data_IF_373077977816
#
_entry.id   IF_373077977816
#
_cell.length_a   1.000
_cell.length_b   1.000
_cell.length_c   1.000
_cell.angle_alpha   90.00
_cell.angle_beta   90.00
_cell.angle_gamma   90.00
#
_symmetry.space_group_name_H-M   'P 1'
#
loop_
_entity.id
_entity.type
_entity.pdbx_description
1 polymer ?
#
# COMPACT_ATOMS: atom_id res chain seq x y z
N UNK A 1 8.60 -13.87 26.39
CA UNK A 1 8.69 -14.69 25.17
C UNK A 1 8.41 -13.25 24.30
N UNK A 2 9.65 -12.61 23.58
CA UNK A 2 9.72 -11.40 22.48
C UNK A 2 9.67 -11.75 21.58
N UNK A 3 8.49 -12.24 21.05
CA UNK A 3 8.08 -12.17 19.54
C UNK A 3 8.32 -10.93 18.76
N UNK A 4 9.52 -10.75 18.28
CA UNK A 4 10.08 -10.33 17.30
C UNK A 4 9.46 -10.31 15.90
N UNK A 5 8.21 -9.45 15.08
CA UNK A 5 7.81 -9.85 13.90
C UNK A 5 9.23 -9.66 12.94
N UNK A 6 9.32 -10.64 12.14
CA UNK A 6 10.55 -10.96 11.47
C UNK A 6 9.90 -9.57 10.56
N UNK A 7 11.53 -8.45 10.28
CA UNK A 7 11.26 -7.21 9.99
C UNK A 7 11.04 -8.02 8.37
N UNK A 8 10.07 -8.14 7.64
CA UNK A 8 10.46 -8.24 6.14
C UNK A 8 9.12 -8.10 5.57
N UNK A 9 9.48 -7.60 4.29
CA UNK A 9 8.67 -7.13 3.31
C UNK A 9 7.78 -8.43 2.64
N UNK A 10 6.14 -8.50 2.53
CA UNK A 10 5.77 -9.35 1.54
C UNK A 10 5.34 -8.77 0.62
N UNK A 11 5.21 -9.56 -0.95
CA UNK A 11 5.00 -9.17 -1.88
C UNK A 11 4.03 -10.24 -2.53
N UNK A 12 2.56 -9.85 -2.85
CA UNK A 12 1.88 -10.66 -3.63
C UNK A 12 2.18 -10.94 -5.14
N UNK A 13 2.48 -12.20 -5.50
CA UNK A 13 2.37 -12.10 -6.82
C UNK A 13 1.47 -13.10 -7.73
N UNK A 14 1.66 -13.18 -9.08
CA UNK A 14 0.86 -13.60 -9.90
C UNK A 14 1.56 -13.13 -11.37
N UNK A 15 0.76 -13.75 -12.12
CA UNK A 15 1.11 -13.81 -13.90
C UNK A 15 0.89 -12.21 -14.86
N UNK A 16 0.27 -11.16 -13.98
CA UNK A 16 0.01 -9.87 -14.47
C UNK A 16 1.35 -9.05 -14.46
N UNK A 17 1.42 -7.81 -15.32
CA UNK A 17 2.24 -7.04 -15.94
C UNK A 17 2.41 -6.67 -14.31
N UNK A 18 1.91 -5.85 -13.39
CA UNK A 18 1.44 -4.95 -12.45
C UNK A 18 2.16 -5.79 -11.15
N UNK A 19 2.14 -7.12 -11.39
CA UNK A 19 2.95 -8.15 -10.40
C UNK A 19 4.28 -7.66 -10.48
N UNK A 20 4.99 -7.62 -11.63
CA UNK A 20 6.32 -7.55 -11.98
C UNK A 20 6.91 -5.77 -11.07
N UNK A 21 5.67 -4.98 -11.43
CA UNK A 21 5.68 -3.37 -10.98
C UNK A 21 6.47 -3.65 -9.55
N UNK A 22 5.15 -4.22 -8.76
CA UNK A 22 4.90 -4.53 -7.58
C UNK A 22 6.13 -4.64 -6.54
N UNK A 23 6.92 -5.81 -7.60
CA UNK A 23 8.20 -6.77 -6.88
C UNK A 23 9.29 -5.69 -7.31
N UNK A 24 9.42 -5.04 -8.51
CA UNK A 24 10.65 -3.93 -8.02
C UNK A 24 10.58 -3.28 -7.20
N UNK A 25 9.37 -2.60 -7.03
CA UNK A 25 8.99 -1.74 -6.01
C UNK A 25 9.54 -2.46 -4.75
N UNK A 26 9.15 -3.37 -4.64
CA UNK A 26 9.35 -4.35 -3.00
C UNK A 26 10.40 -4.64 -2.98
N UNK A 27 11.24 -4.89 -3.96
CA UNK A 27 12.94 -5.65 -3.87
C UNK A 27 13.41 -3.94 -3.70
N UNK A 28 13.19 -3.32 -4.16
CA UNK A 28 13.83 -1.93 -4.32
C UNK A 28 13.73 -1.25 -2.32
N UNK A 29 12.54 -1.36 -1.79
CA UNK A 29 12.46 -0.92 -0.70
C UNK A 29 12.93 -2.04 0.15
N UNK A 30 13.03 -3.06 0.20
CA UNK A 30 13.14 -4.31 0.84
C UNK A 30 15.51 -4.19 1.28
N UNK A 31 15.80 -3.71 0.08
CA UNK A 31 17.16 -3.68 -0.26
C UNK A 31 17.32 -2.05 0.83
N UNK A 32 16.78 -1.05 0.79
CA UNK A 32 16.80 0.16 1.40
C UNK A 32 15.82 0.12 2.45
N UNK A 33 15.86 -1.12 3.33
CA UNK A 33 15.08 -1.25 4.00
C UNK A 33 16.35 -2.12 4.71
N UNK A 34 17.10 -2.65 4.30
CA UNK A 34 17.84 -4.33 4.52
C UNK A 34 17.03 -5.20 5.64
N UNK A 35 15.98 -5.26 5.21
CA UNK A 35 14.76 -6.98 5.15
C UNK A 35 15.27 -7.58 4.33
N UNK A 36 14.49 -9.23 4.41
CA UNK A 36 14.14 -9.70 3.71
C UNK A 36 12.50 -9.65 2.98
N UNK A 37 12.69 -10.19 1.57
CA UNK A 37 11.57 -10.28 0.67
C UNK A 37 11.00 -11.27 0.53
N UNK A 38 9.82 -11.93 0.96
CA UNK A 38 8.68 -12.87 0.74
C UNK A 38 8.26 -12.70 -0.37
N UNK A 39 8.34 -13.62 -1.14
CA UNK A 39 7.33 -13.70 -2.80
C UNK A 39 6.23 -14.68 -2.17
N UNK A 40 4.95 -14.37 -2.39
CA UNK A 40 3.92 -14.89 -2.16
C UNK A 40 3.05 -15.34 -3.27
N UNK A 41 2.42 -16.69 -3.65
CA UNK A 41 1.24 -17.01 -4.50
C UNK A 41 0.42 -17.63 -3.49
N UNK A 42 -0.77 -17.39 -3.78
CA UNK A 42 -2.03 -17.99 -3.24
C UNK A 42 -2.38 -18.47 -4.87
N UNK A 43 -2.67 -20.22 -4.41
CA UNK A 43 -2.86 -21.10 -4.98
C UNK A 43 -4.50 -21.27 -4.39
N UNK A 44 -5.39 -20.53 -5.45
CA UNK A 44 -7.21 -20.71 -5.36
C UNK A 44 -7.20 -22.54 -5.44
N UNK A 45 -8.33 -23.07 -4.39
CA UNK A 45 -8.62 -24.24 -4.69
C UNK A 45 -9.55 -24.19 -6.38
N UNK A 46 -9.09 -25.26 -7.13
CA UNK A 46 -9.73 -24.86 -8.31
C UNK A 46 -11.18 -25.71 -8.29
N UNK A 47 -11.20 -26.34 -6.88
CA UNK A 47 -12.63 -27.40 -7.15
C UNK A 47 -13.65 -26.41 -6.54
N UNK A 48 -13.43 -25.33 -5.77
CA UNK A 48 -14.22 -24.72 -5.30
C UNK A 48 -14.88 -23.55 -6.33
N UNK A 49 -13.81 -22.74 -6.88
CA UNK A 49 -14.88 -22.52 -8.10
C UNK A 49 -16.06 -22.94 -9.21
N UNK A 50 -15.25 -24.01 -9.31
CA UNK A 50 -16.13 -25.03 -10.29
C UNK A 50 -17.79 -25.33 -9.44
N UNK A 51 -17.71 -25.28 -8.13
CA UNK A 51 -18.87 -24.90 -7.65
C UNK A 51 -19.91 -24.30 -8.03
N UNK A 52 -19.82 -22.83 -7.80
CA UNK A 52 -20.35 -21.95 -8.08
C UNK A 52 -20.99 -21.83 -9.39
N UNK A 53 -20.58 -21.83 -10.51
CA UNK A 53 -20.45 -21.65 -12.38
C UNK A 53 -19.73 -23.00 -13.03
N UNK A 54 -20.50 -23.88 -13.63
CA UNK A 54 -20.16 -25.17 -14.33
C UNK A 54 -19.26 -24.93 -15.61
N UNK A 55 -20.44 -23.68 -15.83
CA UNK A 55 -20.18 -22.64 -17.33
C UNK A 55 -18.61 -22.75 -17.40
N UNK A 56 -18.18 -21.84 -16.76
CA UNK A 56 -16.78 -21.47 -16.30
C UNK A 56 -15.84 -22.62 -16.43
N UNK A 57 -16.06 -23.58 -16.11
CA UNK A 57 -14.85 -24.74 -16.11
C UNK A 57 -14.44 -25.01 -17.25
N UNK A 58 -14.70 -24.95 -18.42
CA UNK A 58 -13.20 -25.16 -19.57
C UNK A 58 -12.03 -23.65 -19.75
N UNK A 59 -12.83 -22.80 -19.80
CA UNK A 59 -11.89 -21.80 -19.65
C UNK A 59 -10.90 -21.81 -18.30
N UNK A 60 -10.86 -21.52 -16.99
CA UNK A 60 -10.78 -22.33 -16.18
C UNK A 60 -9.53 -23.61 -16.16
N UNK A 61 -10.06 -24.41 -16.89
CA UNK A 61 -9.36 -25.87 -16.96
C UNK A 61 -8.19 -25.33 -18.00
N UNK A 62 -8.12 -24.11 -19.02
CA UNK A 62 -7.23 -24.37 -20.17
C UNK A 62 -6.27 -23.19 -19.59
N UNK A 63 -6.84 -21.88 -18.27
CA UNK A 63 -6.06 -21.15 -17.97
C UNK A 63 -4.87 -21.67 -16.66
N UNK A 64 -5.69 -22.11 -16.00
CA UNK A 64 -5.22 -23.80 -15.00
C UNK A 64 -4.17 -24.50 -15.81
N UNK A 65 -3.71 -25.16 -16.83
CA UNK A 65 -2.85 -25.83 -17.15
C UNK A 65 -1.75 -25.41 -17.65
N UNK A 66 -1.97 -23.79 -17.94
CA UNK A 66 -0.80 -22.98 -18.02
C UNK A 66 0.18 -21.79 -17.06
N UNK A 67 -0.49 -22.32 -15.86
CA UNK A 67 0.03 -21.33 -14.97
C UNK A 67 1.09 -22.42 -14.28
N UNK A 68 2.04 -22.25 -14.05
CA UNK A 68 3.31 -22.57 -13.36
C UNK A 68 3.73 -22.11 -12.54
N UNK A 69 3.12 -22.33 -10.93
CA UNK A 69 3.61 -21.64 -9.85
C UNK A 69 5.01 -21.08 -9.36
N UNK A 70 5.61 -22.43 -9.15
CA UNK A 70 7.11 -22.51 -8.87
C UNK A 70 7.43 -22.17 -9.96
N UNK A 71 7.18 -22.33 -11.23
CA UNK A 71 8.06 -21.06 -11.94
C UNK A 71 7.66 -19.90 -12.10
N UNK A 72 6.57 -19.36 -11.82
CA UNK A 72 6.52 -17.92 -11.49
C UNK A 72 6.89 -17.82 -10.23
N UNK A 73 6.96 -18.12 -9.38
CA UNK A 73 7.93 -18.20 -8.22
C UNK A 73 9.73 -17.81 -8.67
N UNK A 74 9.94 -19.25 -9.11
CA UNK A 74 11.52 -19.05 -9.43
C UNK A 74 11.86 -17.95 -10.16
N UNK A 75 11.25 -17.70 -11.31
CA UNK A 75 11.53 -16.45 -12.42
C UNK A 75 11.37 -15.20 -11.86
N UNK A 76 10.69 -14.84 -10.67
CA UNK A 76 10.18 -13.78 -9.58
C UNK A 76 11.50 -13.57 -8.82
N UNK A 77 11.75 -14.94 -8.20
CA UNK A 77 13.23 -14.82 -7.25
C UNK A 77 14.48 -14.03 -7.64
N UNK A 78 14.41 -14.77 -9.40
CA UNK A 78 15.46 -14.47 -10.45
C UNK A 78 15.54 -13.10 -10.93
N UNK A 79 14.61 -12.36 -10.76
CA UNK A 79 14.31 -11.23 -11.41
C UNK A 79 14.80 -10.20 -10.12
N UNK A 80 14.06 -10.16 -8.58
CA UNK A 80 14.67 -9.79 -7.41
C UNK A 80 15.70 -10.36 -7.16
N UNK A 81 16.68 -10.82 -7.22
CA UNK A 81 18.24 -11.12 -7.38
C UNK A 81 19.35 -10.04 -8.39
N UNK A 82 18.41 -9.73 -9.52
CA UNK A 82 18.70 -9.12 -10.73
C UNK A 82 18.47 -7.09 -10.04
N UNK A 83 17.69 -7.15 -9.34
CA UNK A 83 17.35 -5.58 -9.11
C UNK A 83 18.03 -5.76 -7.89
N UNK A 84 18.17 -6.10 -6.80
CA UNK A 84 18.88 -5.92 -5.31
C UNK A 84 19.26 -7.03 -4.81
N UNK A 85 20.13 -7.83 -5.18
CA UNK A 85 21.31 -8.94 -5.40
C UNK A 85 21.38 -8.91 -3.40
N UNK A 86 21.75 -8.36 -2.43
CA UNK A 86 21.66 -8.54 -1.11
C UNK A 86 20.26 -9.04 -0.52
N UNK A 87 19.44 -8.94 -1.31
CA UNK A 87 18.28 -9.09 -0.19
C UNK A 87 18.32 -10.50 -0.29
N UNK A 88 17.86 -10.86 0.68
CA UNK A 88 17.40 -12.62 1.25
C UNK A 88 15.88 -12.70 0.62
N UNK A 89 16.00 -13.56 -0.21
CA UNK A 89 14.26 -14.23 -0.47
C UNK A 89 13.88 -15.19 -0.16
N UNK A 90 13.03 -15.32 0.13
CA UNK A 90 11.92 -16.15 -0.05
C UNK A 90 10.68 -15.92 -0.61
N UNK A 91 10.32 -17.69 -0.88
CA UNK A 91 9.44 -18.07 -1.69
C UNK A 91 8.18 -19.07 -1.00
N UNK A 92 7.03 -18.36 -1.10
CA UNK A 92 5.81 -19.15 -0.50
C UNK A 92 5.11 -19.45 -1.77
N UNK A 93 4.45 -20.98 -1.89
CA UNK A 93 3.17 -21.11 -2.41
C UNK A 93 1.92 -21.55 -1.97
N UNK A 94 1.06 -21.15 -1.60
CA UNK A 94 0.05 -21.58 -0.64
C UNK A 94 -0.88 -21.93 -0.82
N UNK A 95 -1.78 -23.18 -0.92
CA UNK A 95 -3.24 -23.21 -0.67
C UNK A 95 -4.33 -22.32 -0.10
N UNK A 96 -4.77 -21.53 -0.88
CA UNK A 96 -6.09 -21.03 -0.29
C UNK A 96 -6.46 -19.78 -1.07
N UNK A 97 -7.18 -18.63 -0.84
CA UNK A 97 -7.44 -17.58 -2.11
C UNK A 97 -6.44 -16.46 -1.49
N UNK A 98 -5.88 -15.74 -2.36
CA UNK A 98 -5.08 -14.63 -2.27
C UNK A 98 -4.75 -13.76 -1.36
N UNK A 99 -6.04 -13.24 -0.72
CA UNK A 99 -6.81 -12.36 0.06
C UNK A 99 -6.40 -13.10 1.56
N UNK A 100 -6.81 -14.52 1.80
CA UNK A 100 -6.48 -15.42 2.75
C UNK A 100 -5.20 -15.28 3.19
N UNK A 101 -4.29 -15.66 1.94
CA UNK A 101 -3.28 -16.10 2.04
C UNK A 101 -2.05 -14.76 2.60
N UNK A 102 -2.47 -13.65 2.11
CA UNK A 102 -1.92 -12.24 2.02
C UNK A 102 -2.19 -11.70 3.58
N UNK A 103 -3.28 -12.26 3.93
CA UNK A 103 -4.22 -11.95 5.44
C UNK A 103 -2.87 -12.45 6.52
N UNK A 104 -2.82 -14.06 6.23
CA UNK A 104 -1.98 -14.14 7.28
C UNK A 104 -0.46 -13.79 7.21
N UNK A 105 0.21 -14.06 6.14
CA UNK A 105 1.49 -13.57 5.66
C UNK A 105 1.67 -12.29 6.49
N UNK A 106 0.67 -10.94 5.98
CA UNK A 106 0.37 -9.33 6.49
C UNK A 106 0.69 -9.65 8.51
N UNK A 107 0.24 -10.59 9.10
CA UNK A 107 0.24 -10.78 10.47
C UNK A 107 1.77 -10.36 11.00
N UNK A 108 2.88 -10.77 9.83
CA UNK A 108 4.51 -11.08 10.49
C UNK A 108 5.26 -10.07 9.14
N UNK A 109 4.74 -9.13 8.94
CA UNK A 109 4.94 -8.27 7.90
C UNK A 109 5.20 -6.66 8.22
N UNK A 110 6.16 -5.96 7.68
CA UNK A 110 6.16 -4.57 8.04
C UNK A 110 5.34 -4.30 7.01
N UNK A 111 4.85 -4.54 5.63
CA UNK A 111 4.23 -4.17 4.92
C UNK A 111 3.71 -5.19 4.03
N UNK A 112 2.72 -5.30 3.00
CA UNK A 112 2.20 -6.14 2.06
C UNK A 112 2.39 -5.36 0.89
N UNK A 113 3.00 -5.42 -0.67
CA UNK A 113 2.86 -4.76 -1.59
C UNK A 113 2.20 -5.40 -2.80
N UNK A 114 1.65 -5.34 -3.42
CA UNK A 114 0.58 -5.64 -4.51
C UNK A 114 0.47 -4.96 -5.28
N UNK A 115 0.81 -5.58 -6.78
CA UNK A 115 0.40 -5.21 -8.10
C UNK A 115 -1.68 -4.38 -8.17
N UNK A 116 -1.83 -3.55 -8.74
CA UNK A 116 -3.02 -2.90 -8.65
C UNK A 116 -4.36 -3.82 -9.11
N UNK A 117 -3.56 -4.58 -10.46
CA UNK A 117 -4.90 -5.42 -11.07
C UNK A 117 -3.68 -6.44 -11.04
N UNK A 118 -5.33 -7.71 -11.02
CA UNK A 118 -4.68 -8.95 -10.79
C UNK A 118 -4.82 -9.27 -12.48
N UNK A 119 -4.20 -10.96 -13.03
CA UNK A 119 -4.53 -11.20 -13.75
C UNK A 119 -5.68 -12.52 -13.88
N UNK A 120 -6.74 -11.61 -14.10
CA UNK A 120 -7.96 -12.45 -14.19
C UNK A 120 -8.77 -12.12 -15.01
N UNK A 121 -10.08 -13.00 -15.77
CA UNK A 121 -10.90 -12.61 -16.46
C UNK A 121 -11.79 -11.02 -16.11
N UNK A 122 -11.82 -10.60 -15.34
CA UNK A 122 -11.95 -9.19 -14.56
C UNK A 122 -11.17 -8.45 -14.34
N UNK A 123 -9.80 -8.50 -14.78
CA UNK A 123 -8.56 -7.36 -14.38
C UNK A 123 -9.18 -5.93 -14.88
N UNK A 124 -9.90 -6.03 -15.70
CA UNK A 124 -10.44 -4.34 -17.11
C UNK A 124 -11.70 -3.69 -15.43
N UNK A 125 -12.56 -4.83 -14.88
CA UNK A 125 -13.95 -4.37 -14.44
C UNK A 125 -13.84 -4.54 -13.02
N UNK A 126 -13.04 -4.84 -11.89
CA UNK A 126 -12.73 -4.99 -10.84
C UNK A 126 -11.42 -4.51 -10.20
N UNK A 127 -10.97 -2.96 -9.60
CA UNK A 127 -9.85 -2.37 -9.33
C UNK A 127 -9.72 -3.61 -7.67
N UNK A 128 -8.60 -4.19 -8.25
CA UNK A 128 -7.83 -5.13 -7.01
C UNK A 128 -8.62 -5.88 -6.29
N UNK A 129 -9.43 -6.62 -6.61
CA UNK A 129 -10.40 -6.73 -4.84
C UNK A 129 -9.37 -7.92 -3.76
N UNK A 130 -8.24 -7.85 -3.99
CA UNK A 130 -7.21 -8.49 -3.34
C UNK A 130 -6.19 -7.46 -2.60
N UNK A 131 -6.31 -5.95 -3.10
CA UNK A 131 -5.85 -5.51 -2.57
C UNK A 131 -6.91 -4.57 -1.56
N UNK A 132 -8.21 -4.17 -2.33
CA UNK A 132 -9.36 -3.25 -1.98
C UNK A 132 -9.57 -4.41 -0.10
N UNK A 133 -9.74 -5.58 -0.76
CA UNK A 133 -9.81 -6.33 0.82
C UNK A 133 -8.62 -6.22 1.78
N UNK A 134 -7.67 -6.05 1.41
CA UNK A 134 -6.52 -6.49 2.11
C UNK A 134 -6.09 -4.88 3.00
N UNK A 135 -6.27 -3.72 2.14
CA UNK A 135 -6.38 -2.37 2.48
C UNK A 135 -7.21 -2.68 4.17
N UNK A 136 -8.46 -3.21 4.12
CA UNK A 136 -9.48 -3.08 5.57
C UNK A 136 -9.06 -4.72 6.32
N UNK A 137 -8.54 -5.75 6.03
CA UNK A 137 -8.38 -6.06 6.55
C UNK A 137 -7.06 -6.68 7.32
N UNK A 138 -5.69 -6.37 6.37
CA UNK A 138 -4.31 -6.22 7.12
C UNK A 138 -4.07 -6.10 8.22
N UNK A 139 -2.71 -6.57 9.10
CA UNK A 139 -2.51 -6.08 10.50
C UNK A 139 -1.00 -5.29 10.06
N UNK A 140 -0.18 -4.77 8.68
CA UNK A 140 0.56 -4.06 8.47
C UNK A 140 -0.36 -2.80 7.50
N UNK A 141 0.67 -1.91 6.90
CA UNK A 141 0.41 -0.99 5.45
C UNK A 141 0.47 -2.20 4.33
N UNK A 142 -0.56 -2.03 3.47
CA UNK A 142 -0.66 -2.18 1.89
C UNK A 142 0.05 -1.37 1.19
N UNK A 143 0.51 -1.76 0.40
CA UNK A 143 1.16 -0.74 -0.94
C UNK A 143 0.51 -1.30 -2.26
N UNK A 144 -0.18 -0.68 -3.20
CA UNK A 144 -0.78 -1.30 -4.38
C UNK A 144 0.66 -0.34 -5.14
N UNK A 145 0.94 -1.03 -6.08
CA UNK A 145 1.67 -0.59 -7.01
C UNK A 145 1.03 -0.42 -8.15
N UNK A 146 1.07 0.61 -9.39
CA UNK A 146 0.57 0.51 -10.44
C UNK A 146 1.41 1.03 -11.43
N UNK A 147 1.38 0.48 -13.12
CA UNK A 147 2.29 1.35 -14.05
C UNK A 147 2.26 2.70 -13.85
N UNK A 148 3.57 3.27 -13.84
CA UNK A 148 3.60 4.50 -14.40
C UNK A 148 4.39 5.16 -15.21
N UNK A 149 3.76 5.94 -16.59
CA UNK A 149 4.58 5.77 -17.47
C UNK A 149 5.79 6.48 -17.47
N UNK A 150 6.54 7.29 -16.37
CA UNK A 150 7.28 7.89 -16.14
C UNK A 150 7.98 7.17 -14.80
N UNK A 151 9.01 6.68 -14.10
CA UNK A 151 9.61 6.26 -13.51
C UNK A 151 9.84 7.50 -12.26
N UNK A 152 8.77 6.66 -10.98
CA UNK A 152 8.94 7.61 -10.11
C UNK A 152 10.37 7.81 -10.14
N UNK A 153 10.79 8.96 -9.45
CA UNK A 153 12.42 9.11 -9.21
C UNK A 153 12.39 8.66 -7.46
N UNK A 154 13.68 7.58 -7.04
CA UNK A 154 13.32 7.18 -6.00
C UNK A 154 14.16 8.05 -4.72
N UNK A 155 14.32 9.19 -5.41
CA UNK A 155 14.94 10.37 -4.35
C UNK A 155 13.39 11.59 -4.13
N UNK A 156 12.20 11.26 -4.86
CA UNK A 156 11.32 12.06 -4.66
C UNK A 156 10.82 12.44 -3.01
N UNK A 157 10.10 13.11 -2.59
CA UNK A 157 9.40 13.11 -1.35
C UNK A 157 8.15 12.23 -1.36
N UNK A 158 8.09 11.67 -0.10
CA UNK A 158 6.69 11.07 0.71
C UNK A 158 5.53 12.20 0.56
N UNK A 159 4.07 11.39 0.09
CA UNK A 159 3.30 12.50 0.15
C UNK A 159 2.32 11.27 1.06
N UNK A 160 1.64 12.70 1.99
CA UNK A 160 0.50 11.71 2.68
C UNK A 160 -0.63 13.13 3.14
N UNK A 161 -1.76 11.83 3.05
CA UNK A 161 -2.91 12.61 3.31
C UNK A 161 -3.11 12.74 4.77
N UNK A 162 -4.06 14.16 5.25
CA UNK A 162 -3.72 14.08 6.43
C UNK A 162 -5.15 14.88 7.16
N UNK A 163 -5.80 13.92 7.73
CA UNK A 163 -7.11 14.78 8.26
C UNK A 163 -7.19 15.14 9.98
N UNK A 164 -6.23 14.76 10.19
CA UNK A 164 -6.01 15.12 11.99
C UNK A 164 -6.64 13.89 12.89
N UNK A 165 -6.68 12.76 12.17
CA UNK A 165 -7.46 11.31 12.79
C UNK A 165 -6.41 10.57 13.44
N UNK A 166 -6.60 9.78 14.34
CA UNK A 166 -5.31 8.86 14.76
C UNK A 166 -5.37 8.07 13.56
N UNK A 167 -6.12 7.35 12.33
CA UNK A 167 -5.47 6.99 11.13
C UNK A 167 -4.89 7.65 10.56
N UNK A 168 -5.18 8.84 10.17
CA UNK A 168 -3.93 10.06 9.61
C UNK A 168 -2.59 9.64 10.20
N UNK A 169 -2.33 10.13 11.58
CA UNK A 169 -1.54 9.68 12.31
C UNK A 169 -0.75 8.35 12.22
N UNK A 170 -1.29 7.27 12.01
CA UNK A 170 -0.87 6.19 11.23
C UNK A 170 -0.08 6.08 10.15
N UNK A 171 -0.86 7.32 9.42
CA UNK A 171 -0.05 6.99 8.07
C UNK A 171 0.59 8.10 8.20
N UNK A 172 1.14 9.23 8.90
CA UNK A 172 2.04 10.09 9.18
C UNK A 172 3.43 9.41 9.59
N UNK A 173 3.28 8.73 10.77
CA UNK A 173 4.07 7.86 11.34
C UNK A 173 5.12 6.88 10.00
N UNK A 174 4.22 5.98 9.75
CA UNK A 174 4.39 5.60 8.30
C UNK A 174 5.29 6.28 7.14
N UNK A 175 4.73 7.02 6.91
CA UNK A 175 5.23 7.87 5.62
C UNK A 175 7.21 8.83 6.28
N UNK A 176 6.96 9.20 7.55
CA UNK A 176 8.12 9.85 7.92
C UNK A 176 8.97 8.51 8.00
N UNK A 177 8.81 7.55 8.88
CA UNK A 177 10.13 6.39 8.57
C UNK A 177 10.48 5.75 7.45
N UNK A 178 9.37 5.88 6.57
CA UNK A 178 9.31 5.76 4.74
C UNK A 178 10.60 6.40 4.28
N UNK A 179 10.37 7.90 5.13
CA UNK A 179 10.98 8.93 4.29
C UNK A 179 12.80 9.58 5.07
N UNK A 180 12.15 9.14 6.07
CA UNK A 180 13.96 9.34 6.97
C UNK A 180 14.90 7.82 6.45
N UNK A 181 14.47 6.51 6.03
CA UNK A 181 14.95 5.83 5.60
C UNK A 181 15.64 5.70 3.66
N UNK A 182 14.65 6.64 3.21
CA UNK A 182 15.42 7.12 2.24
C UNK A 182 15.73 8.21 1.66
N UNK A 183 16.11 8.88 2.76
CA UNK A 183 16.48 10.34 2.97
C UNK A 183 16.09 11.32 2.16
N UNK A 184 14.20 11.15 2.19
CA UNK A 184 13.40 11.77 1.00
C UNK A 184 12.85 12.98 2.54
N UNK A 185 11.95 13.99 1.58
CA UNK A 185 11.15 14.35 2.50
C UNK A 185 9.13 13.93 2.70
N UNK A 186 8.95 14.85 3.62
CA UNK A 186 8.02 14.62 3.61
C UNK A 186 6.57 15.46 3.35
N UNK A 187 5.45 15.03 2.38
CA UNK A 187 4.68 16.33 1.99
C UNK A 187 3.37 15.92 2.23
N UNK A 188 2.90 16.77 3.45
CA UNK A 188 1.53 16.60 4.20
C UNK A 188 0.63 17.30 3.55
N UNK A 189 -0.08 16.77 2.88
CA UNK A 189 -1.59 17.22 2.32
C UNK A 189 -2.47 17.37 3.30
N UNK A 190 -3.00 18.49 3.85
CA UNK A 190 -4.39 18.80 4.44
C UNK A 190 -5.53 19.65 3.84
N UNK A 191 -6.61 18.64 3.20
CA UNK A 191 -7.61 18.95 2.70
C UNK A 191 -8.74 19.25 3.36
N UNK A 192 -9.39 20.92 3.28
CA UNK A 192 -10.03 21.04 4.44
C UNK A 192 -11.55 21.10 3.74
N UNK A 193 -12.50 21.03 4.04
CA UNK A 193 -13.80 21.17 3.85
C UNK A 193 -14.36 22.05 2.76
N UNK A 194 -15.34 22.16 1.79
CA UNK A 194 -15.48 23.95 1.45
C UNK A 194 -15.96 24.79 2.11
N UNK A 195 -16.94 23.99 3.30
CA UNK A 195 -17.06 25.51 3.98
C UNK A 195 -16.21 25.80 5.31
N UNK A 196 -15.09 25.34 5.09
CA UNK A 196 -13.54 26.14 6.14
C UNK A 196 -13.15 27.22 5.40
N UNK A 197 -13.60 27.78 3.60
CA UNK A 197 -13.58 28.87 3.00
C UNK A 197 -13.76 29.89 3.82
N UNK A 198 -15.21 30.07 4.32
CA UNK A 198 -15.54 31.11 5.24
C UNK A 198 -15.80 31.23 6.49
N UNK A 199 -14.89 30.21 7.21
CA UNK A 199 -14.48 30.34 8.51
C UNK A 199 -13.15 30.31 8.87
N UNK A 200 -11.93 31.30 9.21
CA UNK A 200 -11.19 31.05 9.40
C UNK A 200 -10.67 30.64 10.73
N UNK A 201 -11.39 30.83 11.46
CA UNK A 201 -11.39 29.59 12.96
C UNK A 201 -11.40 28.28 12.43
N UNK A 202 -11.81 27.95 11.80
CA UNK A 202 -11.92 26.20 11.38
C UNK A 202 -10.86 25.99 10.83
N UNK A 203 -10.08 27.00 10.15
CA UNK A 203 -8.93 26.41 9.14
C UNK A 203 -8.03 26.34 10.40
N UNK A 204 -7.69 27.71 11.14
CA UNK A 204 -7.12 28.03 11.83
C UNK A 204 -6.62 26.09 13.06
N UNK A 205 -8.11 25.73 13.09
CA UNK A 205 -8.23 24.73 14.02
C UNK A 205 -7.21 23.67 13.54
N UNK A 206 -7.84 23.32 12.21
CA UNK A 206 -7.05 22.77 11.16
C UNK A 206 -5.38 22.83 10.49
N UNK A 207 -5.15 23.75 10.64
CA UNK A 207 -3.45 24.41 11.01
C UNK A 207 -3.14 23.90 12.24
N UNK A 208 -3.72 23.74 13.59
CA UNK A 208 -2.81 23.26 14.75
C UNK A 208 -3.12 22.11 14.96
N UNK A 209 -3.99 21.42 14.41
CA UNK A 209 -4.30 19.73 14.57
C UNK A 209 -3.35 19.03 13.56
N UNK A 210 -3.11 19.61 12.97
CA UNK A 210 -2.03 18.88 11.69
C UNK A 210 -0.54 19.18 12.30
N UNK A 211 -0.21 20.58 12.73
CA UNK A 211 0.69 20.55 13.34
C UNK A 211 1.04 19.86 14.56
N UNK A 212 -0.01 20.00 15.52
CA UNK A 212 0.02 18.98 16.73
C UNK A 212 0.22 17.31 16.77
N UNK A 213 0.21 16.95 15.53
CA UNK A 213 -0.45 15.41 14.74
C UNK A 213 1.40 15.42 13.90
N UNK A 214 2.30 16.38 13.94
CA UNK A 214 3.95 16.56 13.41
C UNK A 214 4.46 16.45 14.09
N UNK A 215 4.42 17.21 15.41
CA UNK A 215 5.64 17.79 16.56
C UNK A 215 6.22 16.82 16.87
N UNK A 216 5.66 15.36 17.13
CA UNK A 216 6.28 14.21 17.89
C UNK A 216 7.90 13.76 17.04
N UNK A 217 6.80 13.60 15.66
CA UNK A 217 7.65 13.05 14.21
C UNK A 217 8.56 13.61 14.30
N UNK A 218 8.56 15.49 13.60
CA UNK A 218 9.37 16.06 13.66
C UNK A 218 11.10 16.17 14.61
N UNK A 219 10.14 15.57 16.04
CA UNK A 219 11.46 14.99 16.68
C UNK A 219 12.24 14.33 16.71
N UNK A 220 11.46 13.44 16.15
CA UNK A 220 11.80 11.64 16.08
C UNK A 220 12.92 11.69 14.77
N UNK A 221 12.55 12.29 14.14
CA UNK A 221 12.91 12.49 12.64
C UNK A 221 13.51 13.62 12.30
N UNK A 222 14.84 14.68 13.01
CA UNK A 222 14.90 15.73 12.63
C UNK A 222 15.63 15.94 11.38
N UNK A 223 16.05 14.91 10.21
CA UNK A 223 16.72 15.29 9.30
C UNK A 223 15.58 15.16 7.80
N UNK A 224 14.12 14.49 8.49
CA UNK A 224 13.11 14.83 7.34
C UNK A 224 12.93 16.05 7.41
N UNK A 225 13.00 16.50 5.89
CA UNK A 225 11.84 17.82 5.33
C UNK A 225 10.30 17.53 5.45
N UNK A 226 9.58 18.71 6.04
CA UNK A 226 8.66 18.68 5.95
C UNK A 226 8.07 20.10 5.27
N UNK A 227 6.96 19.80 3.71
CA UNK A 227 5.95 20.23 3.32
C UNK A 227 4.90 20.30 3.96
N UNK A 228 4.25 21.70 4.30
CA UNK A 228 3.22 21.33 4.61
C UNK A 228 2.28 21.90 4.00
N UNK A 229 1.14 21.24 2.96
CA UNK A 229 0.17 21.88 1.95
C UNK A 229 -1.21 21.80 2.49
N UNK A 230 -1.52 23.40 3.30
CA UNK A 230 -3.28 23.59 3.04
C UNK A 230 -3.90 23.66 2.08
N UNK A 231 -5.10 22.90 1.79
CA UNK A 231 -5.86 23.33 0.77
C UNK A 231 -7.49 23.25 0.81
N UNK A 232 -8.20 24.01 0.41
CA UNK A 232 -9.68 23.89 0.52
C UNK A 232 -10.65 22.84 -0.82
N UNK A 233 -11.15 21.41 -1.02
CA UNK A 233 -11.86 21.31 -2.05
C UNK A 233 -11.87 19.60 -1.39
N UNK A 234 -11.88 19.19 -2.40
CA UNK A 234 -12.36 17.25 -2.66
C UNK A 234 -10.97 16.93 -2.44
N UNK A 235 -10.96 15.82 -1.56
CA UNK A 235 -10.06 15.13 -1.15
C UNK A 235 -9.05 14.04 -2.67
N UNK A 236 -9.91 13.76 -3.01
CA UNK A 236 -9.35 12.36 -4.18
C UNK A 236 -8.86 13.31 -5.24
N UNK A 237 -9.17 14.13 -6.21
CA UNK A 237 -8.55 14.95 -7.38
C UNK A 237 -6.99 15.91 -6.88
N UNK A 238 -7.62 16.59 -5.32
CA UNK A 238 -6.07 17.18 -4.56
C UNK A 238 -4.60 16.34 -4.28
N UNK A 239 -5.52 15.31 -3.64
CA UNK A 239 -4.55 13.74 -3.72
C UNK A 239 -3.35 13.64 -4.66
N UNK A 240 -4.55 13.45 -5.53
CA UNK A 240 -4.14 12.52 -6.55
C UNK A 240 -3.30 13.58 -7.09
N UNK A 241 -3.28 14.81 -7.29
CA UNK A 241 -2.76 16.14 -8.22
C UNK A 241 -1.09 16.09 -7.58
N UNK A 242 -1.13 16.64 -6.10
CA UNK A 242 -0.18 16.32 -4.92
C UNK A 242 0.77 15.26 -4.84
N UNK A 243 0.48 14.00 -5.29
CA UNK A 243 1.14 13.01 -5.12
C UNK A 243 2.00 12.93 -6.73
N UNK A 244 1.09 13.59 -7.54
CA UNK A 244 2.32 13.78 -8.67
C UNK A 244 3.50 14.10 -8.99
N UNK A 245 4.26 13.08 -8.90
CA UNK A 245 5.88 13.40 -8.48
C UNK A 245 6.59 13.20 -7.54
N UNK A 246 5.43 12.48 -6.59
CA UNK A 246 6.37 11.89 -5.16
C UNK A 246 6.14 10.35 -5.19
N UNK A 247 7.66 9.19 -4.71
CA UNK A 247 7.92 8.30 -4.85
C UNK A 247 6.36 7.03 -4.35
N UNK A 248 5.50 7.95 -3.18
CA UNK A 248 4.67 7.42 -2.51
C UNK A 248 3.47 8.28 -2.09
N UNK A 249 2.34 7.84 -3.12
CA UNK A 249 1.51 8.54 -1.69
C UNK A 249 0.89 7.59 -0.70
N UNK A 250 0.60 7.97 0.91
CA UNK A 250 -0.03 7.24 2.24
C UNK A 250 -1.27 8.53 2.39
N UNK A 251 -1.79 7.23 2.79
CA UNK A 251 -3.39 7.52 3.59
C UNK A 251 -3.65 6.76 4.34
N UNK A 252 -4.65 6.96 5.15
CA UNK A 252 -5.47 6.29 6.08
C UNK A 252 -6.75 5.58 5.51
N UNK A 253 -6.28 4.10 6.02
CA UNK A 253 -7.26 3.57 5.51
C UNK A 253 -9.12 4.19 6.00
N UNK A 254 -9.12 5.10 6.92
CA UNK A 254 -10.24 5.44 7.03
C UNK A 254 -10.02 7.10 7.45
N UNK A 255 -11.00 8.28 7.07
CA UNK A 255 -11.06 9.48 7.53
C UNK A 255 -12.40 10.39 8.39
N UNK A 256 -12.14 11.35 8.61
CA UNK A 256 -13.20 12.62 9.27
C UNK A 256 -14.94 11.93 8.87
N UNK A 257 -15.38 11.09 7.49
CA UNK A 257 -16.18 11.54 6.83
C UNK A 257 -17.11 10.11 6.94
N UNK A 258 -16.81 8.98 7.58
CA UNK A 258 -16.95 7.55 7.58
C UNK A 258 -18.02 7.35 8.76
N UNK A 259 -19.28 7.16 7.96
CA UNK A 259 -20.66 6.68 8.94
C UNK A 259 -20.06 5.24 9.65
N UNK A 260 -20.70 5.40 10.98
CA UNK A 260 -19.96 3.79 11.63
C UNK A 260 -20.98 2.75 10.73
N UNK A 261 -19.98 1.46 10.56
CA UNK A 261 -20.27 0.69 9.98
C UNK A 261 -19.76 0.13 8.53
N UNK A 262 -19.09 1.31 7.35
CA UNK A 262 -18.16 1.21 6.55
C UNK A 262 -17.06 0.55 7.04
N UNK A 263 -16.72 -0.51 6.03
CA UNK A 263 -15.19 -0.98 6.16
C UNK A 263 -13.68 -0.14 6.07
N UNK A 264 -14.09 0.72 5.25
CA UNK A 264 -12.93 1.74 4.59
C UNK A 264 -13.39 3.01 4.01
N UNK A 265 -12.83 3.92 3.98
CA UNK A 265 -12.85 5.20 3.86
C UNK A 265 -13.40 5.32 2.52
N UNK A 266 -13.86 6.62 1.87
CA UNK A 266 -14.66 6.47 0.43
C UNK A 266 -13.46 7.07 0.32
N UNK A 267 -12.51 7.86 0.38
CA UNK A 267 -11.41 8.52 -0.28
C UNK A 267 -10.38 7.15 -0.57
N UNK A 268 -9.82 6.80 0.53
CA UNK A 268 -8.55 5.65 0.23
C UNK A 268 -8.96 4.38 -0.55
N UNK A 269 -10.68 4.25 -0.69
CA UNK A 269 -11.25 3.19 -1.77
C UNK A 269 -10.97 4.53 -3.51
N UNK A 270 -11.42 5.27 -3.51
CA UNK A 270 -11.47 6.18 -4.37
C UNK A 270 -10.03 6.30 -5.00
N UNK A 271 -9.08 6.54 -3.94
CA UNK A 271 -7.15 7.06 -4.68
C UNK A 271 -6.75 5.71 -5.14
N UNK A 272 -7.08 4.50 -4.04
CA UNK A 272 -7.01 3.19 -4.82
C UNK A 272 -7.11 2.71 -6.39
N UNK A 273 -8.36 3.31 -6.71
CA UNK A 273 -9.04 3.54 -8.29
C UNK A 273 -8.26 4.38 -8.96
N UNK A 274 -8.61 5.67 -8.42
CA UNK A 274 -8.00 6.49 -9.65
C UNK A 274 -6.43 7.17 -9.97
N UNK A 275 -5.79 6.79 -8.94
CA UNK A 275 -4.02 7.32 -8.61
C UNK A 275 -3.51 6.08 -9.85
N UNK A 276 -2.26 6.67 -10.52
CA UNK A 276 -1.30 6.23 -11.21
C UNK A 276 -0.05 5.97 -10.47
N UNK A 277 0.45 6.29 -9.00
CA UNK A 277 1.57 6.27 -9.02
C UNK A 277 1.44 4.64 -7.73
N UNK A 278 2.12 4.54 -6.77
CA UNK A 278 2.07 3.99 -5.74
C UNK A 278 1.59 4.44 -4.46
N UNK A 279 0.81 4.13 -4.03
CA UNK A 279 0.33 4.25 -3.13
C UNK A 279 -0.34 3.18 -1.90
N UNK A 280 0.08 3.92 -0.81
CA UNK A 280 0.39 2.80 0.55
C UNK A 280 -1.03 3.31 1.16
N UNK A 281 -1.82 1.65 1.95
CA UNK A 281 -2.97 2.00 3.03
C UNK A 281 -2.92 2.15 4.36
N UNK A 282 -2.43 2.77 5.16
CA UNK A 282 -2.43 2.37 6.64
C UNK A 282 -3.59 2.55 7.51
N UNK A 283 -3.91 1.62 8.43
CA UNK A 283 -4.72 1.12 9.53
C UNK A 283 -4.07 1.70 10.70
N UNK A 284 -5.10 2.17 11.30
CA UNK A 284 -4.59 2.61 12.80
C UNK A 284 -4.10 2.07 13.95
N UNK A 285 -3.99 0.41 13.54
CA UNK A 285 -3.77 -0.33 14.34
C UNK A 285 -2.15 -1.04 13.87
N UNK A 286 -1.96 -0.60 12.30
CA UNK A 286 -0.30 -0.41 11.96
C UNK A 286 0.39 0.23 12.54
N UNK A 287 0.82 -0.10 13.47
CA UNK A 287 2.02 0.35 14.18
C UNK A 287 3.12 0.09 13.75
N UNK A 288 4.03 0.81 13.76
CA UNK A 288 5.52 0.90 13.16
C UNK A 288 6.27 0.21 13.72
N UNK A 289 7.29 -0.82 12.89
CA UNK A 289 8.23 -1.59 13.98
C UNK A 289 9.01 -0.67 14.81
N UNK A 290 9.49 0.46 15.12
CA UNK A 290 10.08 1.35 15.88
C UNK A 290 9.87 1.99 16.58
N UNK A 291 8.06 1.54 17.03
CA UNK A 291 7.19 2.22 18.01
C UNK A 291 6.99 1.56 18.92
N UNK A 292 8.07 0.02 19.66
CA UNK A 292 7.99 -1.21 20.56
C UNK A 292 9.07 -1.31 20.95
#
# INVERSE_FOLDING_TARGET
VDTQRPDRIVVGIDEGAQSALAVEWAAREAQAAGVPLALVHGETDRYAAAVIDPGIVPAMELAVRQADPERLVADTADAVHRIAPDVEVSTHIEPGSPVGVLCRQAETATMVVLGSEGSGLFAELVFGSVCGTLAVRSKCPVVAVRAHPESVAFDAPVAVGVDGTKVSAAALAFAFELADRHRVGVRAVHVMPPSAERDPKEQERHRWQTADSMAELAVRYPHVDIDIDFTIGEPVPILTARSAGCRLLVVGSRGRGVAAGLLSGSVSQALLRSIRGPIAVVRKDCVPAATR
#
